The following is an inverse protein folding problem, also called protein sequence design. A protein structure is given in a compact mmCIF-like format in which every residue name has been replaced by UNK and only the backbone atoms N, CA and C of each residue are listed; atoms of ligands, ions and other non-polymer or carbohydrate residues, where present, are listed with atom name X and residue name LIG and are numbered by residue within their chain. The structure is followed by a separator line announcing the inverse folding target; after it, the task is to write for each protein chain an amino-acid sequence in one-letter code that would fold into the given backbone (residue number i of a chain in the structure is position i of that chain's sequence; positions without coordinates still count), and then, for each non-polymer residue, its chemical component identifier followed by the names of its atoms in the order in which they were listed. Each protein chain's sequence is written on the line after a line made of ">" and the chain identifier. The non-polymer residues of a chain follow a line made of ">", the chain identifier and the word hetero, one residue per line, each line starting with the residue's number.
data_IF_734096445494
#
_entry.id   IF_734096445494
#
_cell.length_a   1.000
_cell.length_b   1.000
_cell.length_c   1.000
_cell.angle_alpha   90.00
_cell.angle_beta   90.00
_cell.angle_gamma   90.00
#
_symmetry.space_group_name_H-M   'P 1'
#
loop_
_entity.id
_entity.type
_entity.pdbx_description
1 polymer ?
#
# COMPACT_ATOMS: atom_id res chain seq x y z
N UNK A 1 18.55 -15.02 -10.13
CA UNK A 1 17.86 -14.48 -11.27
C UNK A 1 18.54 -12.96 -11.72
N UNK A 2 18.48 -12.06 -10.67
CA UNK A 2 19.59 -10.72 -10.97
C UNK A 2 20.46 -11.19 -11.42
N UNK A 3 21.51 -12.11 -10.54
CA UNK A 3 23.51 -12.15 -11.29
C UNK A 3 23.35 -12.30 -12.74
N UNK A 4 21.95 -13.19 -13.07
CA UNK A 4 22.16 -13.69 -14.62
C UNK A 4 21.67 -12.87 -15.83
N UNK A 5 20.63 -12.05 -15.24
CA UNK A 5 20.47 -11.08 -16.10
C UNK A 5 20.82 -9.74 -16.19
N UNK A 6 21.74 -9.30 -15.23
CA UNK A 6 23.15 -8.80 -15.54
C UNK A 6 23.85 -8.24 -16.38
N UNK A 7 24.55 -9.99 -16.42
CA UNK A 7 25.28 -10.77 -17.14
C UNK A 7 24.71 -10.79 -18.48
N UNK A 8 23.68 -11.26 -18.77
CA UNK A 8 22.99 -11.26 -19.83
C UNK A 8 22.98 -9.38 -20.49
N UNK A 9 22.13 -8.46 -19.78
CA UNK A 9 22.19 -7.26 -19.93
C UNK A 9 23.63 -6.57 -20.41
N UNK A 10 24.87 -6.63 -20.10
CA UNK A 10 26.15 -6.44 -20.04
C UNK A 10 26.55 -6.77 -21.70
N UNK A 11 25.63 -8.27 -21.78
CA UNK A 11 26.78 -8.87 -23.14
C UNK A 11 25.89 -8.20 -24.31
N UNK A 12 24.46 -7.75 -24.38
CA UNK A 12 23.42 -7.24 -24.80
C UNK A 12 23.42 -5.86 -25.46
N UNK A 13 24.63 -5.13 -24.15
CA UNK A 13 24.71 -3.88 -24.42
C UNK A 13 23.11 -2.73 -23.51
N UNK A 14 22.67 -3.58 -22.74
CA UNK A 14 20.93 -3.13 -22.43
C UNK A 14 21.30 -2.52 -20.42
N UNK A 15 22.44 -2.25 -20.57
CA UNK A 15 22.32 -1.70 -19.07
C UNK A 15 22.57 -0.25 -18.69
N UNK A 16 21.25 0.74 -18.52
CA UNK A 16 21.41 1.71 -17.94
C UNK A 16 21.35 2.32 -16.70
N UNK A 17 22.14 3.46 -16.46
CA UNK A 17 22.55 3.54 -15.00
C UNK A 17 22.00 5.16 -14.79
N UNK A 18 20.84 5.09 -13.84
CA UNK A 18 20.38 6.44 -13.29
C UNK A 18 21.00 7.03 -11.90
N UNK A 19 21.84 8.21 -12.22
CA UNK A 19 22.55 8.70 -11.19
C UNK A 19 21.51 9.71 -10.55
N UNK A 20 21.24 9.86 -9.45
CA UNK A 20 20.64 10.71 -8.57
C UNK A 20 21.43 11.28 -8.02
N UNK A 21 20.53 13.13 -8.25
CA UNK A 21 21.81 14.02 -7.27
C UNK A 21 20.30 14.49 -6.54
N UNK A 22 20.89 15.27 -5.52
CA UNK A 22 19.95 15.89 -4.45
C UNK A 22 20.95 17.23 -3.55
N UNK A 23 20.39 18.13 -2.90
CA UNK A 23 21.19 18.84 -2.36
C UNK A 23 21.64 18.49 -1.01
N UNK A 24 20.94 17.56 -0.17
CA UNK A 24 21.07 17.07 0.73
C UNK A 24 21.49 15.65 0.76
N UNK A 25 21.95 14.54 2.29
CA UNK A 25 22.14 13.57 2.07
C UNK A 25 20.68 12.78 1.97
N UNK A 26 19.70 13.47 3.13
CA UNK A 26 18.30 13.03 3.08
C UNK A 26 17.43 13.18 1.84
N UNK A 27 17.91 14.02 1.32
CA UNK A 27 17.25 14.64 -0.06
C UNK A 27 17.80 13.07 -1.34
N UNK A 28 18.89 13.03 -1.16
CA UNK A 28 19.27 12.15 -2.03
C UNK A 28 18.41 10.73 -1.72
N UNK A 29 18.78 10.13 -0.62
CA UNK A 29 18.24 9.10 -0.10
C UNK A 29 16.34 8.92 -0.55
N UNK A 30 15.63 9.63 -0.12
CA UNK A 30 14.72 10.30 -0.49
C UNK A 30 13.93 10.18 -1.66
N UNK A 31 14.56 10.77 -3.21
CA UNK A 31 14.62 10.72 -4.61
C UNK A 31 14.83 9.46 -4.71
N UNK A 32 16.01 8.80 -4.39
CA UNK A 32 16.46 7.42 -4.49
C UNK A 32 15.58 6.34 -4.40
N UNK A 33 14.99 6.50 -3.21
CA UNK A 33 14.24 5.58 -2.75
C UNK A 33 13.05 5.26 -4.02
N UNK A 34 12.48 6.73 -4.18
CA UNK A 34 11.18 7.16 -5.23
C UNK A 34 11.44 6.41 -7.10
N UNK A 35 13.12 6.74 -7.44
CA UNK A 35 13.66 6.51 -8.27
C UNK A 35 13.27 4.81 -8.39
N UNK A 36 13.77 4.24 -7.48
CA UNK A 36 13.50 2.57 -7.20
C UNK A 36 12.11 1.90 -7.44
N UNK A 37 11.50 2.84 -6.59
CA UNK A 37 9.93 2.09 -6.27
C UNK A 37 9.19 2.43 -7.76
N UNK A 38 9.40 3.78 -8.92
CA UNK A 38 9.40 3.72 -9.93
C UNK A 38 9.42 2.71 -11.16
N UNK A 39 10.83 2.19 -10.68
CA UNK A 39 11.28 1.14 -11.49
C UNK A 39 11.23 -0.19 -11.46
N UNK A 40 10.37 -0.30 -10.07
CA UNK A 40 9.90 -1.32 -9.71
C UNK A 40 8.06 -1.53 -9.75
N UNK A 41 7.43 -0.58 -10.01
CA UNK A 41 6.21 -0.43 -10.06
C UNK A 41 6.24 -0.81 -12.00
N UNK A 42 7.08 0.03 -12.81
CA UNK A 42 7.35 -0.55 -14.23
C UNK A 42 7.52 -1.51 -14.57
N UNK A 43 8.09 -2.74 -13.76
CA UNK A 43 8.61 -3.96 -13.93
C UNK A 43 7.48 -4.43 -13.86
N UNK A 44 6.94 -4.14 -12.93
CA UNK A 44 5.38 -4.92 -12.74
C UNK A 44 4.00 -5.11 -13.48
N UNK A 45 4.05 -3.55 -14.29
CA UNK A 45 3.24 -3.24 -15.01
C UNK A 45 3.51 -4.12 -16.46
N UNK A 46 4.86 -4.07 -16.63
CA UNK A 46 5.44 -5.41 -17.60
C UNK A 46 5.04 -6.13 -17.68
N UNK A 47 5.02 -6.94 -16.48
CA UNK A 47 4.60 -8.40 -16.10
C UNK A 47 3.60 -8.78 -16.49
N UNK A 48 2.05 -8.04 -15.37
CA UNK A 48 1.08 -8.47 -15.20
C UNK A 48 -0.05 -7.45 -15.57
N UNK A 49 0.87 -5.87 -16.82
CA UNK A 49 -0.59 -5.00 -16.49
C UNK A 49 -0.88 -4.40 -16.15
N UNK A 50 -1.63 -3.19 -16.28
CA UNK A 50 -1.97 -1.82 -15.71
C UNK A 50 -3.95 -1.60 -15.00
N UNK A 51 -3.86 -1.53 -14.00
CA UNK A 51 -5.36 -1.10 -13.46
C UNK A 51 -5.27 0.35 -13.33
N UNK A 52 -6.31 1.03 -13.26
CA UNK A 52 -7.09 2.17 -12.87
C UNK A 52 -6.53 2.52 -11.40
N UNK A 53 -5.87 3.15 -11.25
CA UNK A 53 -5.19 3.47 -10.16
C UNK A 53 -6.12 4.45 -8.91
N UNK A 54 -5.45 4.91 -7.91
CA UNK A 54 -5.89 5.34 -6.65
C UNK A 54 -6.79 4.61 -5.57
N UNK A 55 -7.08 3.04 -5.61
CA UNK A 55 -7.86 2.29 -5.30
C UNK A 55 -9.14 1.83 -5.93
N UNK A 56 -9.42 2.70 -7.47
CA UNK A 56 -10.74 2.73 -7.93
C UNK A 56 -10.41 1.24 -8.82
N UNK A 57 -9.31 0.94 -9.00
CA UNK A 57 -9.73 -0.72 -8.78
C UNK A 57 -10.13 -1.88 -8.41
N UNK A 58 -10.02 -1.93 -6.62
CA UNK A 58 -10.52 -2.30 -5.82
C UNK A 58 -11.73 -2.10 -5.41
N UNK A 59 -12.40 -1.16 -6.10
CA UNK A 59 -13.97 -0.49 -5.90
C UNK A 59 -14.68 -1.43 -6.73
N UNK A 60 -13.81 -1.04 -7.80
CA UNK A 60 -14.78 -2.09 -8.69
C UNK A 60 -14.69 -3.12 -8.90
N UNK A 61 -14.48 -4.19 -8.54
CA UNK A 61 -14.35 -5.47 -8.06
C UNK A 61 -15.15 -5.77 -6.90
N UNK A 62 -15.64 -4.93 -6.42
CA UNK A 62 -16.82 -5.32 -5.39
C UNK A 62 -17.70 -5.86 -5.45
N UNK A 63 -18.40 -5.77 -6.92
CA UNK A 63 -19.59 -6.66 -7.20
C UNK A 63 -19.19 -7.83 -7.64
N UNK A 64 -17.78 -8.45 -7.58
CA UNK A 64 -17.67 -9.55 -8.06
C UNK A 64 -17.76 -10.60 -6.63
N UNK A 65 -17.67 -9.99 -5.43
CA UNK A 65 -17.96 -10.79 -4.19
C UNK A 65 -19.29 -11.05 -3.85
N UNK A 66 -20.34 -10.74 -5.22
CA UNK A 66 -22.03 -11.14 -4.56
C UNK A 66 -22.27 -12.74 -5.93
N UNK A 67 -20.95 -12.76 -6.13
CA UNK A 67 -21.16 -14.38 -6.81
C UNK A 67 -20.50 -15.16 -5.64
N UNK A 68 -19.90 -14.66 -4.66
CA UNK A 68 -19.31 -15.84 -3.29
C UNK A 68 -20.58 -15.98 -2.62
N UNK A 69 -21.12 -17.76 -2.61
CA UNK A 69 -22.03 -18.28 -1.75
C UNK A 69 -21.66 -18.52 -0.54
N UNK A 70 -22.38 -17.97 0.59
CA UNK A 70 -21.36 -18.01 2.29
C UNK A 70 -22.57 -18.12 2.82
N UNK A 71 -22.53 -18.35 4.11
CA UNK A 71 -23.69 -18.40 5.19
C UNK A 71 -23.27 -18.20 6.45
N UNK A 72 -23.84 -17.25 7.61
CA UNK A 72 -23.01 -17.46 8.66
C UNK A 72 -21.72 -16.80 8.87
N UNK A 73 -20.63 -17.15 10.01
CA UNK A 73 -19.57 -16.69 9.42
C UNK A 73 -18.65 -16.14 8.62
N UNK A 74 -18.96 -16.94 7.82
CA UNK A 74 -18.28 -16.87 5.92
C UNK A 74 -18.84 -15.48 5.18
N UNK A 75 -19.92 -15.40 5.59
CA UNK A 75 -20.42 -14.44 4.70
C UNK A 75 -20.29 -12.68 6.07
N UNK A 76 -20.00 -13.16 6.70
CA UNK A 76 -19.17 -12.11 7.70
C UNK A 76 -17.87 -11.50 6.86
N UNK A 77 -17.17 -13.02 6.79
CA UNK A 77 -16.06 -12.50 5.87
C UNK A 77 -15.97 -11.58 4.62
N UNK A 78 -16.64 -12.53 3.58
CA UNK A 78 -17.06 -11.52 3.00
C UNK A 78 -17.29 -10.53 2.77
N UNK A 79 -18.53 -9.74 3.84
CA UNK A 79 -18.37 -8.63 4.02
C UNK A 79 -17.37 -7.55 4.94
N UNK A 80 -16.10 -8.65 5.34
CA UNK A 80 -15.27 -7.95 5.62
C UNK A 80 -13.97 -7.06 4.31
N UNK A 81 -13.75 -7.97 3.67
CA UNK A 81 -13.48 -7.88 2.86
C UNK A 81 -13.89 -7.04 1.80
N UNK A 82 -15.22 -6.82 1.70
CA UNK A 82 -16.06 -5.71 0.71
C UNK A 82 -15.38 -4.37 1.38
N UNK A 83 -15.60 -4.42 3.11
CA UNK A 83 -15.30 -3.31 3.79
C UNK A 83 -13.93 -2.53 3.41
N UNK A 84 -13.09 -3.97 3.18
CA UNK A 84 -11.27 -3.68 3.26
C UNK A 84 -11.11 -2.81 1.89
N UNK A 85 -11.85 -2.95 0.68
CA UNK A 85 -11.60 -2.77 -0.62
C UNK A 85 -11.77 -1.35 -0.63
N UNK A 86 -12.66 -1.14 0.08
CA UNK A 86 -12.85 0.67 0.33
C UNK A 86 -11.61 1.44 0.79
N UNK A 87 -11.21 1.13 1.81
CA UNK A 87 -10.10 1.49 2.31
C UNK A 87 -9.01 2.19 2.01
N UNK A 88 -8.82 2.11 0.83
CA UNK A 88 -7.71 2.56 -0.34
C UNK A 88 -7.86 3.83 -0.38
N UNK A 89 -9.31 3.65 -1.74
CA UNK A 89 -9.86 5.00 -1.71
C UNK A 89 -10.29 6.25 -0.65
N UNK A 90 -10.60 6.00 0.28
CA UNK A 90 -11.03 6.21 1.44
C UNK A 90 -9.80 6.95 2.22
N UNK A 91 -8.75 6.40 1.96
CA UNK A 91 -7.33 7.10 3.03
C UNK A 91 -7.05 8.14 1.91
N UNK A 92 -7.07 7.72 0.42
CA UNK A 92 -6.55 9.09 -0.31
C UNK A 92 -7.32 10.08 -0.47
N UNK A 93 -8.60 9.93 -0.10
CA UNK A 93 -9.29 11.39 -0.29
C UNK A 93 -9.54 11.62 1.21
N UNK A 94 -9.34 10.89 2.42
CA UNK A 94 -9.10 12.29 3.59
C UNK A 94 -7.64 12.75 3.47
N UNK A 95 -6.44 12.14 3.12
CA UNK A 95 -4.87 12.76 2.90
C UNK A 95 -5.12 13.93 1.91
N UNK A 96 -6.15 14.05 0.91
CA UNK A 96 -6.16 15.17 0.14
C UNK A 96 -7.52 16.35 0.76
N UNK A 97 -8.02 15.96 1.91
CA UNK A 97 -8.64 16.71 2.80
C UNK A 97 -9.93 16.74 2.45
N UNK A 98 -10.71 15.68 1.52
CA UNK A 98 -12.05 15.46 1.68
C UNK A 98 -12.84 14.50 1.93
N UNK A 99 -13.86 14.26 2.08
CA UNK A 99 -14.40 12.99 2.64
C UNK A 99 -14.55 11.99 1.86
N UNK A 100 -14.13 10.93 2.62
CA UNK A 100 -13.60 9.73 1.88
C UNK A 100 -14.87 8.72 1.75
N UNK A 101 -15.78 9.17 2.74
CA UNK A 101 -17.08 8.04 2.46
C UNK A 101 -17.49 8.79 1.07
N UNK A 102 -17.97 9.69 0.85
CA UNK A 102 -18.36 10.21 -0.82
C UNK A 102 -18.02 9.97 -1.25
N UNK A 103 -16.46 10.09 -1.72
CA UNK A 103 -16.18 9.65 -2.54
C UNK A 103 -16.13 8.25 -2.42
N UNK A 104 -15.90 7.19 -2.00
CA UNK A 104 -16.38 6.21 -2.01
C UNK A 104 -17.48 5.11 -2.65
N UNK A 105 -19.02 6.22 -2.11
CA UNK A 105 -19.75 5.63 -1.96
C UNK A 105 -20.61 6.42 -3.53
N UNK A 106 -19.80 7.47 -3.92
CA UNK A 106 -20.15 7.88 -5.47
C UNK A 106 -19.25 7.09 -6.77
N UNK A 107 -18.32 6.76 -5.88
CA UNK A 107 -17.34 5.97 -7.06
C UNK A 107 -17.89 4.11 -7.57
N UNK A 108 -18.80 3.77 -6.52
CA UNK A 108 -19.52 2.97 -6.54
C UNK A 108 -20.61 3.23 -7.79
N UNK A 109 -20.69 4.26 -7.99
CA UNK A 109 -21.99 4.61 -9.17
C UNK A 109 -21.08 4.79 -10.17
N UNK A 110 -20.17 5.42 -10.19
CA UNK A 110 -19.75 5.62 -11.82
C UNK A 110 -19.27 4.20 -12.45
N UNK A 111 -18.99 4.64 -13.85
CA UNK A 111 -18.84 3.56 -14.88
C UNK A 111 -16.97 2.89 -14.38
N UNK A 112 -16.86 1.41 -14.94
CA UNK A 112 -15.73 0.90 -14.66
C UNK A 112 -14.43 1.74 -15.12
N UNK A 113 -13.32 2.01 -14.44
CA UNK A 113 -12.56 2.75 -14.78
C UNK A 113 -12.57 4.30 -14.87
N UNK A 114 -13.62 4.79 -14.42
CA UNK A 114 -13.73 6.27 -14.15
C UNK A 114 -13.45 6.65 -12.35
N UNK A 115 -12.81 7.31 -12.08
CA UNK A 115 -12.60 7.74 -10.70
C UNK A 115 -12.28 8.72 -10.06
N UNK A 116 -11.56 9.28 -8.96
CA UNK A 116 -11.23 9.98 -7.95
C UNK A 116 -9.79 10.98 -8.57
N UNK A 117 -9.39 11.96 -8.75
CA UNK A 117 -8.18 12.50 -8.91
C UNK A 117 -7.80 13.01 -7.87
N UNK A 118 -7.43 12.49 -6.69
CA UNK A 118 -7.39 13.38 -5.17
C UNK A 118 -6.59 14.51 -5.36
N UNK A 119 -5.45 14.81 -6.53
CA UNK A 119 -4.76 15.29 -6.36
C UNK A 119 -5.36 16.86 -6.38
N UNK A 120 -6.28 16.96 -7.97
CA UNK A 120 -7.15 17.93 -8.77
C UNK A 120 -8.50 17.96 -8.07
N UNK A 121 -8.92 17.01 -7.41
CA UNK A 121 -10.73 16.81 -7.08
C UNK A 121 -11.88 16.47 -7.77
N UNK A 122 -11.02 16.09 -9.13
CA UNK A 122 -11.78 15.80 -10.45
C UNK A 122 -12.29 14.31 -10.29
N UNK A 123 -12.91 14.33 -11.25
CA UNK A 123 -13.79 12.58 -11.73
C UNK A 123 -13.14 12.59 -13.43
N UNK A 124 -12.28 11.70 -13.37
CA UNK A 124 -11.39 11.22 -14.63
C UNK A 124 -11.23 10.11 -15.26
N UNK A 125 -11.35 9.87 -16.47
CA UNK A 125 -11.15 8.20 -16.42
C UNK A 125 -9.63 8.07 -16.53
N UNK A 126 -9.34 6.99 -15.39
CA UNK A 126 -8.34 7.19 -14.44
C UNK A 126 -6.71 6.57 -15.52
N UNK A 127 -6.81 5.81 -16.41
CA UNK A 127 -6.28 5.69 -17.46
C UNK A 127 -5.74 6.47 -18.19
N UNK A 128 -6.80 7.11 -18.87
CA UNK A 128 -6.49 8.51 -19.43
C UNK A 128 -5.78 9.89 -19.20
N UNK A 129 -6.40 9.84 -17.48
CA UNK A 129 -5.65 11.09 -16.75
C UNK A 129 -4.34 9.99 -16.65
N UNK A 130 -3.63 9.22 -16.80
CA UNK A 130 -2.41 9.11 -16.62
C UNK A 130 -2.02 7.89 -14.57
N UNK A 131 -3.38 8.19 -14.10
CA UNK A 131 -3.76 7.15 -12.96
C UNK A 131 -3.82 6.19 -12.35
N UNK A 132 -2.31 5.15 -12.90
CA UNK A 132 -2.30 3.61 -13.22
C UNK A 132 -2.05 3.43 -12.14
N UNK A 133 -1.88 2.16 -11.62
CA UNK A 133 -1.23 1.09 -10.88
C UNK A 133 -1.07 -0.15 -11.24
N UNK A 134 0.26 -0.91 -11.14
CA UNK A 134 0.29 -2.20 -11.90
C UNK A 134 -0.52 -3.27 -11.27
N UNK A 135 -1.22 -4.02 -12.04
CA UNK A 135 -2.20 -5.06 -11.58
C UNK A 135 -1.66 -5.76 -10.72
N UNK A 136 -0.33 -6.54 -10.81
CA UNK A 136 0.51 -7.53 -9.88
C UNK A 136 0.52 -6.59 -8.26
N UNK A 137 1.08 -5.25 -8.38
CA UNK A 137 0.98 -4.46 -6.83
C UNK A 137 -0.34 -5.03 -6.31
N UNK A 138 -1.53 -4.48 -7.21
CA UNK A 138 -2.81 -4.07 -6.38
C UNK A 138 -3.22 -5.87 -5.95
N UNK A 139 -3.68 -6.57 -6.86
CA UNK A 139 -3.30 -8.06 -6.33
C UNK A 139 -2.62 -8.13 -4.84
N UNK A 140 -0.89 -8.46 -5.42
CA UNK A 140 -0.25 -8.78 -4.28
C UNK A 140 -0.39 -8.10 -2.83
N UNK A 141 -1.03 -6.99 -2.66
CA UNK A 141 -1.71 -5.96 -1.67
C UNK A 141 -2.69 -6.78 -0.93
N UNK A 142 -3.51 -6.69 -1.75
CA UNK A 142 -4.58 -7.41 -0.99
C UNK A 142 -4.48 -8.77 -0.50
N UNK A 143 -3.80 -9.48 -1.18
CA UNK A 143 -2.88 -11.18 -0.57
C UNK A 143 -2.70 -11.14 0.03
N UNK A 144 -1.07 -10.27 0.21
CA UNK A 144 -0.41 -10.51 1.52
C UNK A 144 -1.16 -9.79 2.87
N UNK A 145 -2.07 -8.43 2.58
CA UNK A 145 -3.00 -7.80 3.97
C UNK A 145 -4.01 -8.87 4.22
N UNK A 146 -4.79 -9.83 3.68
CA UNK A 146 -5.72 -10.51 3.69
C UNK A 146 -4.85 -11.94 4.06
N UNK A 147 -3.80 -12.30 3.93
CA UNK A 147 -3.08 -13.13 4.61
C UNK A 147 -2.74 -13.48 5.95
N UNK A 148 -2.14 -11.86 6.37
CA UNK A 148 -1.91 -11.69 7.45
C UNK A 148 -2.69 -11.33 8.56
N UNK A 149 -3.97 -10.44 8.06
CA UNK A 149 -4.98 -10.31 8.74
C UNK A 149 -5.80 -11.52 9.11
N UNK A 150 -6.04 -12.63 7.91
CA UNK A 150 -6.40 -13.75 8.48
C UNK A 150 -5.87 -14.67 9.86
N UNK A 151 -4.75 -15.01 9.60
CA UNK A 151 -4.04 -15.28 10.98
C UNK A 151 -4.24 -14.64 11.97
N UNK A 152 -4.13 -13.23 12.03
CA UNK A 152 -4.57 -12.42 13.20
C UNK A 152 -5.62 -12.94 13.84
N UNK A 153 -6.64 -12.74 12.96
CA UNK A 153 -8.46 -13.14 13.77
C UNK A 153 -8.29 -14.54 13.88
N UNK A 154 -7.01 -15.68 13.98
CA UNK A 154 -7.63 -16.86 14.34
C UNK A 154 -6.47 -16.91 15.69
N UNK A 155 -5.87 -15.75 16.25
CA UNK A 155 -4.62 -15.95 17.11
C UNK A 155 -5.34 -16.02 18.24
N UNK A 156 -5.66 -16.90 18.90
CA UNK A 156 -6.49 -16.76 20.61
C UNK A 156 -5.10 -16.46 21.67
N UNK A 157 -3.66 -17.01 21.31
CA UNK A 157 -3.05 -16.91 22.88
C UNK A 157 -1.70 -15.92 21.96
N UNK A 158 -0.82 -15.51 22.37
CA UNK A 158 0.60 -14.95 22.31
C UNK A 158 1.41 -15.18 23.04
N UNK A 159 2.25 -16.18 23.13
CA UNK A 159 3.40 -15.97 23.99
C UNK A 159 4.16 -14.82 24.24
N UNK A 160 4.83 -13.92 24.71
CA UNK A 160 6.08 -12.98 24.44
C UNK A 160 6.71 -13.07 25.44
N UNK A 161 7.97 -12.21 25.50
CA UNK A 161 8.73 -11.82 26.38
C UNK A 161 8.74 -10.60 27.10
N UNK A 162 8.91 -11.42 29.02
CA UNK A 162 8.31 -10.12 30.11
C UNK A 162 9.36 -8.82 29.36
N UNK A 163 8.41 -7.79 29.54
CA UNK A 163 9.53 -6.28 29.15
C UNK A 163 10.45 -6.73 30.55
N UNK A 164 11.35 -6.01 29.86
CA UNK A 164 12.28 -5.72 30.56
C UNK A 164 12.33 -4.56 31.37
N UNK A 165 12.64 -4.86 32.85
CA UNK A 165 12.70 -3.26 34.03
C UNK A 165 13.30 -1.98 33.61
N UNK A 166 13.02 -1.21 33.13
CA UNK A 166 13.94 -0.45 32.80
C UNK A 166 15.29 0.13 33.88
N UNK A 167 16.00 -0.14 33.89
CA UNK A 167 17.08 0.12 34.60
C UNK A 167 17.47 1.77 35.07
N UNK A 168 16.59 2.08 36.41
CA UNK A 168 16.53 3.44 36.93
C UNK A 168 17.78 3.86 36.52
N UNK A 169 18.40 5.09 35.79
CA UNK A 169 19.27 5.81 35.81
C UNK A 169 19.78 5.50 37.09
N UNK A 170 21.26 5.27 37.07
CA UNK A 170 21.75 5.39 38.26
C UNK A 170 21.68 6.64 38.75
N UNK A 171 21.30 7.14 40.03
CA UNK A 171 21.11 8.52 40.49
C UNK A 171 22.50 9.05 41.48
N UNK A 172 23.37 9.42 40.54
CA UNK A 172 24.21 10.31 41.03
C UNK A 172 24.06 11.37 41.62
N UNK A 173 24.66 11.61 42.63
CA UNK A 173 24.61 13.19 42.89
C UNK A 173 23.66 13.39 44.34
N UNK A 174 24.19 13.52 45.61
CA UNK A 174 24.37 14.38 46.49
C UNK A 174 23.49 15.30 47.29
N UNK A 175 23.41 14.92 48.78
CA UNK A 175 23.03 15.89 49.34
C UNK A 175 22.03 15.54 50.49
N UNK A 176 22.70 16.28 51.77
CA UNK A 176 21.53 16.61 52.81
C UNK A 176 20.62 15.42 53.49
N UNK A 177 20.31 15.50 54.77
CA UNK A 177 20.83 16.03 55.64
C UNK A 177 20.59 15.67 57.16
N UNK A 178 20.62 15.33 58.48
CA UNK A 178 20.54 15.07 59.41
C UNK A 178 19.46 14.55 60.31
N UNK A 179 20.45 13.95 61.50
CA UNK A 179 19.70 13.19 62.56
C UNK A 179 19.62 11.44 62.67
#
# INVERSE_FOLDING_TARGET
>A
REKLQERLAKLAGGVAVIKVGAATETELKEKKLRIEDALNATRAAVEEGLVPGGGTALVNIIPALDKVQATGDELTGVNLVRKALEAPVRQIAENAGVEGSVIVERLKKEPVGQGFNAATGEWVDMIKAGIVDPAKVTRSALQNAASVAAMFLTTEAVVADKPEKEKAPAGGGMGDMDM
#
